data_IF_109253461694
#
_entry.id   IF_109253461694
#
_cell.length_a   1.000
_cell.length_b   1.000
_cell.length_c   1.000
_cell.angle_alpha   90.00
_cell.angle_beta   90.00
_cell.angle_gamma   90.00
#
_symmetry.space_group_name_H-M   'P 1'
#
loop_
_entity.id
_entity.type
_entity.pdbx_description
1 polymer ?
#
# COMPACT_ATOMS: atom_id res chain seq x y z
N UNK A 1 4.20 -24.84 -49.92
CA UNK A 1 3.67 -25.59 -49.12
C UNK A 1 3.66 -24.78 -48.09
N UNK A 2 3.46 -23.72 -47.31
CA UNK A 2 3.51 -22.79 -45.63
C UNK A 2 2.92 -23.96 -44.71
N UNK A 3 3.20 -24.23 -43.87
CA UNK A 3 2.82 -24.63 -42.67
C UNK A 3 2.57 -23.61 -41.65
N UNK A 4 1.49 -23.20 -41.72
CA UNK A 4 1.07 -21.79 -40.76
C UNK A 4 1.20 -22.63 -39.15
N UNK A 5 2.32 -21.47 -38.86
CA UNK A 5 2.39 -21.90 -37.38
C UNK A 5 1.09 -21.68 -36.58
N UNK A 6 0.84 -22.75 -36.25
CA UNK A 6 -0.84 -22.19 -35.11
C UNK A 6 0.20 -21.95 -33.77
N UNK A 7 -0.61 -20.32 -33.36
CA UNK A 7 -0.26 -20.23 -32.68
C UNK A 7 -1.13 -20.08 -31.00
N UNK A 8 -1.18 -21.39 -30.72
CA UNK A 8 -2.21 -21.57 -30.17
C UNK A 8 -1.76 -21.35 -28.71
N UNK A 9 -2.06 -19.70 -28.79
CA UNK A 9 -1.81 -19.38 -26.83
C UNK A 9 -3.01 -19.39 -26.38
N UNK A 10 -3.04 -19.41 -25.23
CA UNK A 10 -4.65 -19.77 -24.36
C UNK A 10 -4.74 -18.48 -24.14
N UNK A 11 -6.05 -17.83 -24.39
CA UNK A 11 -6.95 -16.88 -24.31
C UNK A 11 -6.35 -15.73 -23.08
N UNK A 12 -6.42 -14.90 -23.38
CA UNK A 12 -5.30 -13.69 -21.94
C UNK A 12 -6.70 -14.31 -20.54
N UNK A 13 -5.18 -14.42 -19.38
CA UNK A 13 -6.40 -14.90 -18.85
C UNK A 13 -7.09 -13.24 -18.07
N UNK A 14 -8.36 -13.71 -17.36
CA UNK A 14 -9.15 -12.65 -16.59
C UNK A 14 -8.70 -11.95 -15.91
N UNK A 15 -9.00 -10.86 -15.97
CA UNK A 15 -8.89 -9.96 -14.64
C UNK A 15 -8.83 -10.01 -12.98
N UNK A 16 -9.85 -11.04 -13.14
CA UNK A 16 -10.17 -12.21 -11.85
C UNK A 16 -9.13 -12.92 -11.75
N UNK A 17 -9.29 -13.77 -12.74
CA UNK A 17 -7.93 -15.17 -12.67
C UNK A 17 -6.68 -14.64 -12.09
N UNK A 18 -6.21 -13.34 -12.88
CA UNK A 18 -4.64 -12.77 -12.06
C UNK A 18 -4.91 -12.47 -10.80
N UNK A 19 -5.79 -12.09 -10.49
CA UNK A 19 -5.94 -11.06 -9.02
C UNK A 19 -6.37 -12.95 -8.09
N UNK A 20 -6.76 -13.66 -8.09
CA UNK A 20 -6.63 -15.03 -7.66
C UNK A 20 -5.52 -15.40 -7.55
N UNK A 21 -4.79 -15.55 -8.70
CA UNK A 21 -3.29 -16.07 -9.11
C UNK A 21 -2.48 -15.25 -8.24
N UNK A 22 -2.41 -13.88 -8.04
CA UNK A 22 -1.51 -13.52 -6.85
C UNK A 22 -1.03 -13.61 -5.65
N UNK A 23 -2.11 -14.68 -5.38
CA UNK A 23 -2.42 -15.55 -4.25
C UNK A 23 -1.68 -16.55 -4.04
N UNK A 24 -2.68 -17.68 -4.96
CA UNK A 24 -2.59 -18.84 -5.16
C UNK A 24 -1.70 -19.17 -6.08
N UNK A 25 -1.07 -18.56 -7.12
CA UNK A 25 -0.36 -18.84 -8.24
C UNK A 25 0.79 -17.60 -9.16
N UNK A 26 1.17 -17.53 -7.85
CA UNK A 26 1.92 -15.76 -8.25
C UNK A 26 2.34 -15.91 -9.44
N UNK A 27 3.83 -16.72 -9.79
CA UNK A 27 4.54 -16.96 -10.92
C UNK A 27 3.61 -17.18 -12.66
N UNK A 28 2.42 -17.30 -12.80
CA UNK A 28 1.70 -17.30 -13.20
C UNK A 28 0.59 -16.07 -13.87
N UNK A 29 0.25 -15.17 -12.81
CA UNK A 29 0.09 -14.23 -12.48
C UNK A 29 1.26 -13.20 -13.47
N UNK A 30 2.25 -13.19 -12.75
CA UNK A 30 3.53 -12.70 -13.35
C UNK A 30 3.87 -12.76 -14.35
N UNK A 31 3.51 -13.94 -14.83
CA UNK A 31 3.79 -14.03 -16.36
C UNK A 31 2.50 -13.61 -17.08
N UNK A 32 1.69 -13.78 -16.86
CA UNK A 32 0.32 -12.89 -17.52
C UNK A 32 0.87 -11.51 -17.73
N UNK A 33 0.67 -10.83 -16.47
CA UNK A 33 1.03 -9.21 -16.52
C UNK A 33 2.68 -9.11 -17.40
N UNK A 34 3.62 -10.06 -17.72
CA UNK A 34 4.68 -10.13 -18.41
C UNK A 34 3.95 -9.33 -19.54
N UNK A 35 3.29 -10.21 -20.42
CA UNK A 35 2.72 -10.30 -22.05
C UNK A 35 1.80 -9.05 -21.93
N UNK A 36 0.58 -8.99 -20.96
CA UNK A 36 -0.76 -8.50 -20.96
C UNK A 36 -1.04 -7.39 -19.66
N UNK A 37 0.46 -6.46 -19.52
CA UNK A 37 0.37 -5.70 -18.54
C UNK A 37 -1.15 -4.59 -18.53
N UNK A 38 -1.76 -4.83 -17.29
CA UNK A 38 -2.65 -3.67 -17.04
C UNK A 38 -2.70 -3.04 -15.74
N UNK A 39 -3.23 -2.16 -15.62
CA UNK A 39 -3.12 -0.93 -14.43
C UNK A 39 -4.31 -0.66 -13.61
N UNK A 40 -5.42 -0.13 -14.95
CA UNK A 40 -6.43 0.64 -14.04
C UNK A 40 -7.25 -0.76 -13.45
N UNK A 41 -7.87 -2.03 -13.58
CA UNK A 41 -8.29 -2.31 -13.10
C UNK A 41 -7.76 -3.17 -11.43
N UNK A 42 -6.49 -3.46 -10.81
CA UNK A 42 -6.08 -3.66 -9.52
C UNK A 42 -6.08 -1.99 -8.94
N UNK A 43 -5.37 -0.90 -9.73
CA UNK A 43 -5.31 0.16 -8.63
C UNK A 43 -6.97 0.51 -8.30
N UNK A 44 -7.58 0.90 -9.38
CA UNK A 44 -9.40 1.53 -8.66
C UNK A 44 -9.97 0.61 -8.19
N UNK A 45 -9.88 -1.02 -8.04
CA UNK A 45 -10.13 -2.04 -6.86
C UNK A 45 -9.60 -1.94 -5.40
N UNK A 46 -8.00 -1.45 -5.67
CA UNK A 46 -7.61 -1.18 -3.94
C UNK A 46 -8.35 0.32 -3.64
N UNK A 47 -8.07 1.36 -4.52
CA UNK A 47 -8.68 2.84 -4.11
C UNK A 47 -9.77 2.77 -3.93
N UNK A 48 -10.74 2.28 -4.39
CA UNK A 48 -11.81 2.15 -4.15
C UNK A 48 -12.51 1.26 -2.79
N UNK A 49 -12.04 0.39 -2.89
CA UNK A 49 -12.26 -0.65 -1.27
C UNK A 49 -11.81 0.00 -0.13
N UNK A 50 -10.70 0.77 -0.26
CA UNK A 50 -10.23 1.94 0.44
C UNK A 50 -10.96 3.05 0.77
N UNK A 51 -11.23 3.82 -0.16
CA UNK A 51 -12.32 4.49 0.31
C UNK A 51 -13.42 4.25 0.45
N UNK A 52 -14.08 3.26 0.28
CA UNK A 52 -15.41 2.71 1.13
C UNK A 52 -15.08 2.63 2.72
N UNK A 53 -13.93 1.87 2.68
CA UNK A 53 -13.46 1.23 4.20
C UNK A 53 -13.08 2.82 5.25
N UNK A 54 -12.93 3.76 4.43
CA UNK A 54 -12.11 5.39 5.17
C UNK A 54 -13.73 6.33 5.59
N UNK A 55 -14.77 5.66 4.41
CA UNK A 55 -16.30 6.20 4.38
C UNK A 55 -17.34 5.77 5.53
N UNK A 56 -16.84 4.36 5.23
CA UNK A 56 -17.40 4.17 6.91
C UNK A 56 -17.32 4.16 8.00
N UNK A 57 -15.60 3.71 8.47
CA UNK A 57 -14.81 4.60 9.61
C UNK A 57 -15.53 5.71 10.01
N UNK A 58 -15.31 6.34 9.00
CA UNK A 58 -15.91 8.23 9.62
C UNK A 58 -17.23 8.33 9.78
N UNK A 59 -18.40 7.36 9.54
CA UNK A 59 -19.27 7.47 9.21
C UNK A 59 -20.01 6.95 10.58
N UNK A 60 -18.80 6.10 11.06
CA UNK A 60 -19.08 5.36 12.43
C UNK A 60 -18.88 6.30 14.24
N UNK A 61 -17.51 6.62 13.56
CA UNK A 61 -16.70 7.41 14.78
C UNK A 61 -17.13 8.47 15.23
N UNK A 62 -17.24 8.45 16.38
CA UNK A 62 -17.44 9.79 17.30
C UNK A 62 -16.34 10.78 17.52
N UNK A 63 -16.71 11.50 16.88
CA UNK A 63 -16.04 12.67 16.31
C UNK A 63 -15.34 13.89 17.16
N UNK A 64 -16.27 14.01 18.41
CA UNK A 64 -15.22 14.68 19.50
C UNK A 64 -14.08 14.06 20.27
N UNK A 65 -13.97 12.33 20.22
CA UNK A 65 -13.72 11.66 20.56
C UNK A 65 -12.01 11.82 19.98
N UNK A 66 -12.36 11.61 18.48
CA UNK A 66 -11.63 11.58 17.77
C UNK A 66 -10.92 12.34 17.37
N UNK A 67 -11.28 13.98 17.62
CA UNK A 67 -10.11 14.97 17.66
C UNK A 67 -9.23 14.78 19.28
N UNK A 68 -10.11 14.06 20.11
CA UNK A 68 -9.27 14.13 21.20
C UNK A 68 -8.05 12.96 20.88
N UNK A 69 -7.98 11.85 20.32
CA UNK A 69 -7.21 11.17 20.05
C UNK A 69 -6.27 11.34 19.26
N UNK A 70 -6.83 12.28 18.10
CA UNK A 70 -5.75 12.73 17.04
C UNK A 70 -4.65 13.98 17.86
N UNK A 71 -5.57 14.48 18.49
CA UNK A 71 -4.27 15.74 19.26
C UNK A 71 -3.68 14.74 20.62
N UNK A 72 -4.07 13.86 20.70
CA UNK A 72 -3.28 13.50 21.88
C UNK A 72 -2.03 12.48 21.51
N UNK A 73 -2.34 12.09 19.88
CA UNK A 73 -0.99 11.35 19.78
C UNK A 73 -0.19 12.01 18.71
N UNK A 74 -0.88 13.22 18.67
CA UNK A 74 0.23 13.97 17.49
C UNK A 74 1.49 15.04 18.54
N UNK A 75 2.30 15.23 17.38
CA UNK A 75 3.29 15.52 18.38
C UNK A 75 3.40 17.04 18.08
N UNK A 76 2.66 17.77 18.90
CA UNK A 76 2.28 18.97 18.66
C UNK A 76 2.87 19.55 20.28
N UNK A 77 3.32 20.86 20.30
CA UNK A 77 4.10 21.37 21.18
C UNK A 77 2.47 21.80 22.37
N UNK A 78 2.60 22.07 23.52
CA UNK A 78 1.58 21.50 23.95
C UNK A 78 0.90 23.45 24.04
N UNK A 79 2.07 24.45 23.86
CA UNK A 79 1.36 26.01 23.41
C UNK A 79 0.58 26.24 22.35
N UNK A 80 0.65 25.41 21.24
CA UNK A 80 -0.67 24.91 19.71
C UNK A 80 -1.54 24.02 20.06
N UNK A 81 -1.40 23.49 21.16
CA UNK A 81 -2.66 22.14 21.09
C UNK A 81 -4.01 22.82 21.13
N UNK A 82 -4.13 23.98 22.14
CA UNK A 82 -5.43 24.65 22.12
C UNK A 82 -5.81 25.42 20.61
N UNK A 83 -5.04 25.63 20.06
CA UNK A 83 -5.33 26.23 18.50
C UNK A 83 -5.30 24.74 17.65
N UNK A 84 -4.99 24.16 18.23
CA UNK A 84 -4.64 22.90 17.08
C UNK A 84 -6.61 22.28 17.27
N UNK A 85 -7.12 22.16 18.45
CA UNK A 85 -8.43 22.06 18.77
C UNK A 85 -9.13 22.77 18.22
N UNK A 86 -9.28 24.00 18.12
CA UNK A 86 -9.97 25.23 17.64
C UNK A 86 -10.25 24.89 16.39
N UNK A 87 -9.15 24.85 15.78
CA UNK A 87 -8.82 24.52 14.03
C UNK A 87 -9.60 22.94 13.64
N UNK A 88 -9.77 21.94 14.47
CA UNK A 88 -10.27 20.46 14.14
C UNK A 88 -11.85 20.56 14.87
N UNK A 89 -12.09 21.57 15.59
CA UNK A 89 -13.65 21.90 16.36
C UNK A 89 -13.99 22.64 14.77
N UNK A 90 -13.54 23.85 14.47
CA UNK A 90 -13.97 24.64 13.60
C UNK A 90 -13.84 23.59 11.69
N UNK A 91 -13.87 22.15 11.98
CA UNK A 91 -13.79 21.40 10.79
C UNK A 91 -15.41 20.37 11.10
N UNK A 92 -15.94 20.37 10.01
CA UNK A 92 -16.59 19.47 9.80
C UNK A 92 -16.21 17.82 9.28
N UNK A 93 -16.64 16.95 10.33
CA UNK A 93 -16.78 15.35 9.96
C UNK A 93 -16.99 15.46 8.28
N UNK A 94 -17.60 15.55 7.77
CA UNK A 94 -17.58 15.65 6.01
C UNK A 94 -16.29 16.16 5.39
N UNK A 95 -15.63 17.39 5.81
CA UNK A 95 -14.55 18.03 5.43
C UNK A 95 -13.67 16.81 6.26
N UNK A 96 -12.98 16.13 7.14
CA UNK A 96 -11.99 15.77 7.40
C UNK A 96 -12.17 14.35 7.18
N UNK A 97 -13.19 13.65 6.47
CA UNK A 97 -13.06 12.20 5.70
C UNK A 97 -13.03 13.10 4.57
N UNK A 98 -13.48 14.13 3.85
CA UNK A 98 -12.72 14.35 2.37
C UNK A 98 -11.34 14.44 2.26
N UNK A 99 -10.77 14.94 3.32
CA UNK A 99 -9.07 15.29 3.28
C UNK A 99 -8.44 13.65 3.05
N UNK A 100 -9.29 12.91 4.31
CA UNK A 100 -8.35 11.85 4.39
C UNK A 100 -8.48 10.80 3.19
N UNK A 101 -9.89 11.05 2.64
CA UNK A 101 -10.04 10.09 1.65
C UNK A 101 -9.51 10.25 0.20
N UNK A 102 -9.18 11.68 -0.04
CA UNK A 102 -7.86 12.70 -1.07
C UNK A 102 -6.77 12.26 -0.57
N UNK A 103 -6.17 12.39 0.73
CA UNK A 103 -4.64 12.02 0.82
C UNK A 103 -4.78 10.63 0.65
N UNK A 104 -5.49 9.80 1.02
CA UNK A 104 -5.23 8.44 0.76
C UNK A 104 -4.92 7.99 -0.42
N UNK A 105 -5.67 8.58 -1.39
CA UNK A 105 -6.22 7.62 -3.18
C UNK A 105 -4.45 8.68 -3.88
N UNK A 106 -4.29 9.87 -3.17
CA UNK A 106 -2.96 10.58 -4.12
C UNK A 106 -1.84 10.12 -2.94
N UNK A 107 -1.72 9.55 -1.69
CA UNK A 107 -0.88 9.03 -1.24
C UNK A 107 -0.40 7.32 -1.99
N UNK A 108 -1.47 6.84 -1.92
CA UNK A 108 -1.24 5.35 -2.49
C UNK A 108 -0.88 5.38 -3.57
N UNK A 109 -1.42 6.45 -4.38
CA UNK A 109 -1.00 6.13 -6.05
C UNK A 109 0.02 7.24 -6.44
N UNK A 110 1.36 7.88 -5.42
CA UNK A 110 2.30 8.29 -5.46
C UNK A 110 3.14 7.64 -5.45
N UNK A 111 3.09 6.67 -3.98
CA UNK A 111 3.89 5.88 -3.63
C UNK A 111 3.97 4.44 -4.96
N UNK A 112 3.05 4.12 -5.31
CA UNK A 112 3.11 3.38 -6.56
C UNK A 112 3.52 3.51 -7.74
N UNK A 113 3.65 4.99 -7.87
CA UNK A 113 3.61 5.18 -9.00
C UNK A 113 5.37 5.68 -8.70
N UNK A 114 5.98 5.84 -7.89
CA UNK A 114 7.28 6.71 -7.63
C UNK A 114 8.22 4.95 -7.84
N UNK A 115 7.48 4.23 -7.05
CA UNK A 115 8.28 2.79 -7.15
C UNK A 115 8.12 2.09 -8.50
N UNK A 116 7.04 2.64 -9.20
CA UNK A 116 7.38 2.14 -11.04
C UNK A 116 8.34 2.66 -11.47
N UNK A 117 8.06 4.11 -11.30
CA UNK A 117 9.37 4.99 -11.91
C UNK A 117 11.18 4.40 -11.75
N UNK A 118 10.98 4.30 -10.39
CA UNK A 118 12.32 3.84 -10.04
C UNK A 118 12.73 2.37 -10.79
N UNK A 119 11.75 1.21 -10.55
CA UNK A 119 11.77 0.24 -11.20
C UNK A 119 12.55 0.84 -12.90
N UNK A 120 11.19 1.14 -13.61
CA UNK A 120 11.75 1.47 -14.82
C UNK A 120 12.83 2.11 -15.29
N UNK A 121 13.33 3.34 -14.54
CA UNK A 121 14.63 3.67 -14.50
C UNK A 121 15.80 2.54 -14.07
N UNK A 122 16.00 1.86 -13.61
CA UNK A 122 16.92 0.53 -13.53
C UNK A 122 17.32 -0.33 -14.11
N UNK A 123 15.40 -0.78 -14.74
CA UNK A 123 15.74 -1.25 -15.82
C UNK A 123 16.17 -0.91 -17.14
N UNK A 124 15.87 0.40 -17.53
CA UNK A 124 16.25 1.34 -18.50
C UNK A 124 18.43 1.40 -18.49
N UNK A 125 18.34 1.88 -17.48
CA UNK A 125 19.72 1.74 -17.09
C UNK A 125 20.59 0.78 -17.74
N UNK A 126 19.64 -0.52 -17.66
CA UNK A 126 20.11 -1.81 -17.42
C UNK A 126 20.63 -2.29 -19.27
N UNK A 127 19.53 -1.54 -20.03
CA UNK A 127 19.22 -2.29 -21.13
C UNK A 127 17.96 -2.63 -20.91
N UNK A 128 17.25 -3.37 -20.48
CA UNK A 128 16.29 -3.96 -20.20
C UNK A 128 15.25 -3.85 -21.46
N UNK A 129 14.37 -4.67 -21.99
CA UNK A 129 13.08 -4.66 -22.95
C UNK A 129 11.85 -3.91 -22.56
N UNK A 130 11.59 -3.76 -20.90
CA UNK A 130 10.54 -3.65 -20.50
C UNK A 130 10.19 -1.79 -19.96
N UNK A 131 9.06 -1.69 -20.48
CA UNK A 131 8.54 -0.09 -20.86
C UNK A 131 7.93 0.08 -19.02
N UNK A 132 8.34 1.48 -18.73
CA UNK A 132 7.12 1.68 -17.84
C UNK A 132 5.57 0.91 -16.98
N UNK A 133 5.06 0.98 -18.32
CA UNK A 133 4.05 0.31 -18.79
C UNK A 133 4.15 -1.13 -17.31
N UNK A 134 4.67 -1.99 -17.88
CA UNK A 134 4.94 -3.11 -17.44
C UNK A 134 5.28 -3.03 -15.32
N UNK A 135 6.26 -2.39 -15.70
CA UNK A 135 6.57 -1.98 -14.25
C UNK A 135 5.54 -0.93 -13.25
N UNK A 136 4.47 -0.10 -14.19
CA UNK A 136 3.56 0.55 -13.05
C UNK A 136 2.05 -1.13 -12.93
N UNK A 137 2.95 -1.50 -14.12
CA UNK A 137 1.27 -2.82 -14.40
C UNK A 137 1.76 -4.30 -12.93
N UNK A 138 2.82 -4.22 -12.65
CA UNK A 138 3.27 -5.19 -11.13
C UNK A 138 3.21 -4.47 -10.42
N UNK A 139 3.38 -3.17 -10.05
CA UNK A 139 3.28 -2.48 -8.61
C UNK A 139 1.87 -2.77 -8.55
N UNK A 140 0.76 -2.43 -9.39
CA UNK A 140 -0.61 -2.46 -8.90
C UNK A 140 -0.93 -3.51 -8.89
N UNK A 141 -0.44 -4.54 -8.98
CA UNK A 141 -0.94 -6.19 -8.92
C UNK A 141 -0.40 -6.86 -7.70
N UNK A 142 0.57 -6.44 -7.46
CA UNK A 142 1.75 -6.69 -6.71
C UNK A 142 1.06 -6.32 -5.21
N UNK A 143 0.44 -4.89 -5.17
CA UNK A 143 -0.36 -4.36 -4.29
C UNK A 143 -1.78 -5.13 -3.83
N UNK A 144 -2.43 -6.09 -4.60
CA UNK A 144 -3.07 -6.50 -4.26
C UNK A 144 -3.42 -7.41 -2.64
N UNK A 145 -2.40 -7.68 -1.94
CA UNK A 145 -2.66 -8.40 -0.57
C UNK A 145 -3.21 -6.92 0.45
N UNK A 146 -2.88 -5.49 -0.36
CA UNK A 146 -3.78 -4.13 0.27
C UNK A 146 -5.26 -4.74 0.72
N UNK A 147 -5.62 -5.51 -0.11
CA UNK A 147 -7.25 -6.00 0.13
C UNK A 147 -7.64 -6.59 1.41
N UNK A 148 -6.67 -7.68 2.08
CA UNK A 148 -6.68 -8.35 3.11
C UNK A 148 -6.13 -7.08 4.67
N UNK A 149 -5.93 -5.88 4.43
CA UNK A 149 -5.85 -4.81 5.05
C UNK A 149 -6.96 -4.55 5.39
N UNK A 150 -7.46 -4.40 4.30
CA UNK A 150 -8.98 -3.74 4.08
C UNK A 150 -9.90 -4.47 4.48
N UNK A 151 -10.19 -5.96 4.50
CA UNK A 151 -11.21 -7.03 5.15
C UNK A 151 -10.70 -6.72 6.70
N UNK A 152 -9.37 -6.66 6.86
CA UNK A 152 -9.08 -6.53 8.38
C UNK A 152 -9.41 -5.41 9.41
N UNK A 153 -9.35 -3.71 8.46
CA UNK A 153 -10.13 -3.29 8.91
C UNK A 153 -11.99 -3.41 9.14
N UNK A 154 -12.40 -3.83 7.97
CA UNK A 154 -13.89 -4.34 8.11
C UNK A 154 -14.29 -5.34 9.20
N UNK A 155 -13.63 -6.12 9.60
CA UNK A 155 -13.46 -6.98 10.72
C UNK A 155 -12.84 -5.94 11.94
N UNK A 156 -12.38 -5.49 12.11
CA UNK A 156 -11.70 -3.88 13.66
C UNK A 156 -13.22 -3.28 13.30
N UNK A 157 -13.86 -2.32 12.80
CA UNK A 157 -14.74 -1.70 12.59
C UNK A 157 -16.40 -2.72 13.35
N UNK A 158 -16.27 -3.25 12.47
CA UNK A 158 -17.26 -4.77 13.24
C UNK A 158 -17.65 -4.71 14.44
N UNK A 159 -16.38 -5.24 15.18
CA UNK A 159 -15.99 -5.49 16.46
C UNK A 159 -15.86 -4.36 17.72
N UNK A 160 -15.58 -2.82 17.10
CA UNK A 160 -15.52 -2.22 17.72
C UNK A 160 -17.31 -1.57 18.38
N UNK A 161 -17.04 -1.67 19.86
CA UNK A 161 -18.93 -1.13 20.15
C UNK A 161 -19.27 -0.01 20.27
N UNK A 162 -18.31 1.42 20.14
CA UNK A 162 -18.62 2.42 20.31
C UNK A 162 -18.43 3.54 19.80
N UNK A 163 -17.74 2.98 18.60
CA UNK A 163 -17.08 4.25 17.99
C UNK A 163 -16.13 4.76 17.97
N UNK A 164 -15.19 4.62 19.32
CA UNK A 164 -13.95 5.30 19.59
C UNK A 164 -13.16 4.34 19.39
N UNK A 165 -13.01 4.41 18.15
CA UNK A 165 -11.71 3.46 17.20
C UNK A 165 -10.56 4.23 16.89
N UNK A 166 -9.66 4.20 17.09
CA UNK A 166 -8.18 5.14 17.18
C UNK A 166 -7.96 4.37 15.27
N UNK A 167 -7.23 5.39 14.97
CA UNK A 167 -7.51 5.61 13.40
C UNK A 167 -5.90 4.77 13.18
N UNK A 168 -4.96 4.47 14.32
CA UNK A 168 -3.70 3.37 14.47
C UNK A 168 -4.35 2.42 14.63
N UNK A 169 -5.58 1.62 15.55
CA UNK A 169 -6.02 0.22 15.77
C UNK A 169 -6.63 0.12 14.37
N UNK A 170 -7.28 0.93 13.47
CA UNK A 170 -8.30 0.56 12.21
C UNK A 170 -7.38 -0.73 11.32
N UNK A 171 -6.31 -0.89 11.55
CA UNK A 171 -5.59 -1.96 10.08
C UNK A 171 -5.03 -3.21 11.65
N UNK A 172 -5.27 -4.00 11.55
CA UNK A 172 -4.65 -5.12 12.49
C UNK A 172 -3.82 -5.69 11.78
N UNK A 173 -3.13 -5.74 10.56
CA UNK A 173 -2.20 -6.06 10.29
C UNK A 173 -0.85 -4.99 10.26
N UNK A 174 -1.24 -3.98 10.67
CA UNK A 174 -0.20 -3.12 10.79
C UNK A 174 1.13 -3.93 12.26
N UNK A 175 2.14 -3.60 11.70
CA UNK A 175 3.40 -4.05 13.08
C UNK A 175 2.91 -3.73 14.42
N UNK A 176 2.21 -2.87 14.79
CA UNK A 176 2.03 -1.91 15.49
C UNK A 176 0.65 -3.09 16.06
N UNK A 177 -0.19 -3.41 15.33
CA UNK A 177 -1.13 -4.18 15.94
C UNK A 177 -0.84 -5.88 15.75
N UNK A 178 0.11 -6.33 14.92
CA UNK A 178 0.67 -7.38 15.29
C UNK A 178 1.57 -7.40 16.86
N UNK A 179 1.84 -6.49 17.67
CA UNK A 179 2.43 -6.68 18.67
C UNK A 179 3.93 -5.74 18.83
N UNK A 180 4.47 -4.95 17.55
CA UNK A 180 5.73 -4.43 17.44
C UNK A 180 5.08 -2.80 18.52
N UNK A 181 5.50 -2.70 19.60
CA UNK A 181 5.85 -1.67 20.55
C UNK A 181 6.92 -0.69 20.97
N UNK A 182 7.03 0.34 20.99
CA UNK A 182 7.93 0.93 21.45
C UNK A 182 7.86 2.26 22.01
N UNK A 183 8.34 2.74 23.08
CA UNK A 183 8.09 3.92 24.11
C UNK A 183 9.22 5.20 22.87
N UNK A 184 9.41 4.63 21.86
CA UNK A 184 10.23 5.58 21.03
C UNK A 184 9.21 6.09 19.58
N UNK A 185 8.89 7.48 20.11
CA UNK A 185 7.70 7.85 19.08
C UNK A 185 7.80 7.55 17.64
N UNK A 186 8.89 7.96 17.17
CA UNK A 186 9.62 8.14 15.89
C UNK A 186 9.30 6.44 15.38
N UNK A 187 9.55 5.38 16.41
CA UNK A 187 9.92 4.28 15.67
C UNK A 187 8.54 3.63 15.96
N UNK A 188 7.38 4.19 16.89
CA UNK A 188 6.19 3.76 17.10
C UNK A 188 5.73 4.01 15.93
N UNK A 189 5.59 5.66 15.06
CA UNK A 189 4.87 5.45 13.71
C UNK A 189 5.28 4.88 13.08
N UNK A 190 6.59 4.27 13.10
CA UNK A 190 7.06 3.54 11.47
C UNK A 190 6.43 2.34 11.72
N UNK A 191 6.32 1.46 13.31
CA UNK A 191 5.19 0.28 13.42
C UNK A 191 3.79 0.74 13.23
N UNK A 192 3.13 1.83 12.85
CA UNK A 192 2.06 2.63 12.41
C UNK A 192 1.63 2.36 11.14
N UNK A 193 2.90 2.58 10.46
CA UNK A 193 2.90 2.88 9.24
C UNK A 193 3.02 1.43 7.95
N UNK A 194 4.11 0.51 8.30
CA UNK A 194 4.39 -0.74 7.36
C UNK A 194 3.08 -1.49 7.99
N UNK A 195 2.38 -2.25 7.26
CA UNK A 195 1.82 -3.76 7.50
C UNK A 195 2.32 -4.91 7.14
N UNK A 196 1.57 -5.73 7.23
CA UNK A 196 2.50 -7.00 6.50
C UNK A 196 1.84 -7.48 5.36
N UNK A 197 0.66 -6.44 4.69
CA UNK A 197 0.32 -6.43 3.29
C UNK A 197 1.34 -5.69 2.59
N UNK A 198 1.51 -4.88 3.06
CA UNK A 198 3.11 -3.83 2.53
C UNK A 198 4.43 -4.80 2.43
N UNK A 199 4.48 -5.60 3.25
CA UNK A 199 5.45 -6.30 2.61
C UNK A 199 5.48 -7.68 2.22
N UNK A 200 4.22 -8.47 2.27
CA UNK A 200 3.80 -9.42 1.09
C UNK A 200 3.65 -8.65 -0.47
N UNK A 201 3.45 -7.61 -0.16
CA UNK A 201 3.44 -6.72 -1.58
C UNK A 201 4.77 -6.49 -2.19
N UNK A 202 5.67 -6.37 -1.48
CA UNK A 202 7.23 -6.32 -1.77
C UNK A 202 7.58 -7.33 -2.24
N UNK A 203 7.24 -8.63 -1.81
CA UNK A 203 7.82 -9.98 -1.79
C UNK A 203 6.88 -10.41 -2.89
N UNK A 204 6.28 -10.17 -3.76
CA UNK A 204 5.61 -10.50 -5.00
C UNK A 204 5.99 -9.74 -6.24
N UNK A 205 6.85 -8.37 -5.63
CA UNK A 205 6.88 -7.10 -6.83
C UNK A 205 8.64 -7.94 -6.93
N UNK A 206 8.97 -8.07 -5.83
CA UNK A 206 10.73 -8.94 -5.83
C UNK A 206 10.51 -10.21 -6.87
N UNK A 207 9.54 -11.06 -6.60
CA UNK A 207 9.30 -12.21 -7.38
C UNK A 207 8.83 -11.97 -9.02
N UNK A 208 8.56 -10.98 -8.97
CA UNK A 208 8.16 -10.53 -10.72
C UNK A 208 9.49 -9.94 -11.27
N UNK A 209 10.24 -8.56 -10.53
CA UNK A 209 11.23 -8.37 -10.72
C UNK A 209 12.37 -9.24 -11.04
N UNK A 210 12.60 -10.61 -10.35
CA UNK A 210 13.21 -11.84 -10.77
C UNK A 210 12.80 -12.69 -11.65
N UNK A 211 11.74 -12.70 -12.09
CA UNK A 211 11.23 -13.73 -12.79
C UNK A 211 11.18 -12.85 -14.50
N UNK A 212 11.04 -11.43 -14.36
CA UNK A 212 11.07 -10.86 -15.53
C UNK A 212 12.47 -10.80 -16.60
N UNK A 213 13.38 -10.41 -15.12
CA UNK A 213 15.00 -10.51 -15.77
C UNK A 213 15.77 -11.00 -15.24
N UNK A 214 15.04 -12.52 -15.11
CA UNK A 214 16.07 -13.73 -14.83
C UNK A 214 17.14 -13.59 -13.85
N UNK A 215 17.20 -12.90 -12.78
CA UNK A 215 18.47 -12.29 -12.06
C UNK A 215 18.43 -12.95 -10.67
N UNK A 216 19.31 -13.23 -10.02
CA UNK A 216 19.79 -13.94 -8.92
C UNK A 216 18.77 -12.88 -7.53
N UNK A 217 18.63 -14.00 -6.79
CA UNK A 217 17.75 -13.02 -5.64
C UNK A 217 18.64 -12.17 -4.86
N UNK A 218 20.32 -12.08 -4.75
CA UNK A 218 20.64 -10.96 -3.85
C UNK A 218 20.23 -9.75 -4.93
N UNK A 219 20.58 -9.72 -6.11
CA UNK A 219 20.61 -8.72 -7.44
C UNK A 219 18.99 -8.28 -7.13
N UNK A 220 18.17 -8.82 -7.46
CA UNK A 220 16.84 -8.20 -7.52
C UNK A 220 16.35 -7.81 -6.05
N UNK A 221 16.61 -8.55 -4.82
CA UNK A 221 16.51 -8.19 -3.55
C UNK A 221 17.04 -6.77 -3.44
N UNK A 222 18.54 -6.46 -3.65
CA UNK A 222 18.93 -5.18 -3.38
C UNK A 222 18.37 -4.41 -4.01
N UNK A 223 17.98 -4.97 -5.10
CA UNK A 223 17.24 -3.43 -6.30
C UNK A 223 15.77 -2.89 -5.36
N UNK A 224 15.11 -4.19 -5.78
CA UNK A 224 13.69 -3.89 -5.41
C UNK A 224 13.38 -3.26 -3.90
N UNK A 225 14.66 -3.53 -2.88
CA UNK A 225 14.16 -3.05 -1.47
C UNK A 225 15.02 -2.34 -1.35
N UNK A 226 15.83 -1.18 -2.37
CA UNK A 226 16.62 0.16 -1.62
C UNK A 226 15.72 1.00 -1.55
N UNK A 227 14.95 1.63 -2.19
CA UNK A 227 13.42 2.45 -2.12
C UNK A 227 12.94 2.09 -0.54
N UNK A 228 12.75 1.01 -0.44
CA UNK A 228 11.81 0.77 0.94
C UNK A 228 13.54 1.29 2.37
N UNK A 229 14.28 0.32 1.91
CA UNK A 229 15.75 0.33 2.96
C UNK A 229 16.09 1.99 2.76
N UNK A 230 15.94 3.05 1.96
CA UNK A 230 16.35 4.50 1.99
C UNK A 230 14.74 4.70 3.41
N UNK A 231 13.86 4.59 3.03
CA UNK A 231 13.01 5.41 3.65
C UNK A 231 13.10 5.19 5.29
N UNK A 232 12.92 3.74 5.52
CA UNK A 232 13.14 3.03 6.84
C UNK A 232 14.59 3.26 7.54
N UNK A 233 15.19 3.54 6.66
CA UNK A 233 16.87 4.26 7.38
C UNK A 233 16.84 5.35 7.75
N UNK A 234 15.81 6.66 7.26
CA UNK A 234 15.69 7.92 7.37
C UNK A 234 14.88 7.81 8.44
N UNK A 235 14.44 7.27 8.61
CA UNK A 235 13.39 6.95 10.12
C UNK A 235 14.00 6.52 11.03
N UNK A 236 14.72 5.47 10.93
CA UNK A 236 15.54 5.25 12.16
C UNK A 236 16.82 5.98 12.54
N UNK A 237 17.08 6.51 11.45
CA UNK A 237 18.32 7.85 11.86
C UNK A 237 17.86 8.85 12.58
N UNK A 238 16.59 9.25 12.30
CA UNK A 238 15.77 10.25 13.33
C UNK A 238 15.63 10.09 14.20
N UNK A 239 15.47 8.41 14.58
CA UNK A 239 14.99 8.24 15.90
C UNK A 239 16.12 7.56 16.92
N UNK A 240 16.96 7.74 16.50
CA UNK A 240 18.48 7.41 17.24
C UNK A 240 19.49 8.50 17.12
N UNK A 241 19.01 9.70 16.59
CA UNK A 241 19.93 11.06 16.41
C UNK A 241 19.12 11.81 17.76
#
# INVERSE_FOLDING_TARGET
MTASSEHSGNPPLSKVAVLINIFAAPREALQELKLHPSILFPLLLIIFCNGLILAWYFSIVDFEWYIDDVLSTANIAEENLEEARENFESMSRNTMMGFSLLGSVVGLSAIFLVQAVYLSLVAALRGDRFKFRHWFSLVCWASAPILLSVIGMAVTILLSPNGQLSAYDLDPLTLRNLGMATDNATLQSLYNSISLAMIWSVVIILLGYRQWLETSWPRASVTVLAPYLIIVGVWAFLAFS
#
